data_IF_183395352472
#
_entry.id   IF_183395352472
#
_cell.length_a   1.000
_cell.length_b   1.000
_cell.length_c   1.000
_cell.angle_alpha   90.00
_cell.angle_beta   90.00
_cell.angle_gamma   90.00
#
_symmetry.space_group_name_H-M   'P 1'
#
loop_
_entity.id
_entity.type
_entity.pdbx_description
1 polymer ?
#
# COMPACT_ATOMS: atom_id res chain seq x y z
N UNK A 1 6.60 3.01 -16.13
CA UNK A 1 7.78 2.66 -16.00
C UNK A 1 7.87 3.00 -14.12
N UNK A 2 7.79 1.92 -13.42
CA UNK A 2 7.71 0.44 -13.01
C UNK A 2 6.70 0.47 -12.32
N UNK A 3 5.99 -0.53 -12.44
CA UNK A 3 5.40 -1.38 -11.24
C UNK A 3 6.75 -2.54 -10.69
N UNK A 4 6.63 -1.96 -9.58
CA UNK A 4 7.97 -2.17 -8.44
C UNK A 4 7.76 -3.95 -8.15
N UNK A 5 8.42 -4.41 -9.17
CA UNK A 5 8.67 -6.05 -9.03
C UNK A 5 9.03 -6.05 -6.81
N UNK A 6 8.12 -6.53 -6.25
CA UNK A 6 8.62 -6.86 -4.79
C UNK A 6 10.02 -7.79 -4.80
N UNK A 7 10.58 -6.71 -4.51
CA UNK A 7 12.17 -7.71 -4.04
C UNK A 7 12.06 -8.08 -2.57
N UNK A 8 13.15 -9.27 -2.90
CA UNK A 8 12.80 -10.08 -1.59
C UNK A 8 12.99 -9.56 -0.87
N UNK A 9 12.34 -10.10 0.24
CA UNK A 9 13.11 -9.06 1.55
C UNK A 9 12.31 -7.65 1.98
N UNK A 10 10.90 -7.60 1.30
CA UNK A 10 10.03 -6.19 1.08
C UNK A 10 8.55 -6.87 1.56
N UNK A 11 7.90 -6.27 1.90
CA UNK A 11 6.10 -6.21 1.96
C UNK A 11 5.39 -5.25 0.96
N UNK A 12 4.94 -5.72 0.02
CA UNK A 12 4.54 -4.78 -1.12
C UNK A 12 2.95 -4.63 -1.05
N UNK A 13 2.05 -3.18 -0.53
CA UNK A 13 0.81 -3.45 -0.30
C UNK A 13 0.62 -2.52 -2.03
N UNK A 14 -0.63 -3.50 -2.98
CA UNK A 14 -0.94 -3.23 -4.29
C UNK A 14 -2.05 -2.33 -4.54
N UNK A 15 -2.44 -2.02 -5.33
CA UNK A 15 -3.63 -0.94 -5.36
C UNK A 15 -4.15 -1.02 -6.97
N UNK A 16 -5.29 -1.18 -7.28
CA UNK A 16 -5.91 -1.95 -8.65
C UNK A 16 -5.46 -2.74 -9.11
N UNK A 17 -4.56 -2.61 -10.54
CA UNK A 17 -4.14 -3.69 -11.38
C UNK A 17 -2.83 -3.80 -10.65
N UNK A 18 -2.41 -2.91 -9.82
CA UNK A 18 -0.63 -3.73 -9.47
C UNK A 18 -1.20 -4.18 -8.29
N UNK A 19 -0.45 -5.69 -8.53
CA UNK A 19 -0.57 -6.66 -7.16
C UNK A 19 0.48 -6.31 -6.23
N UNK A 20 0.53 -7.31 -5.00
CA UNK A 20 1.16 -6.85 -4.00
C UNK A 20 0.45 -8.16 -3.17
N UNK A 21 1.46 -7.99 -2.02
CA UNK A 21 0.98 -9.48 -0.27
C UNK A 21 -0.16 -8.98 -0.09
N UNK A 22 -0.73 -7.49 0.14
CA UNK A 22 -2.05 -7.03 -0.11
C UNK A 22 -2.64 -6.12 -0.66
N UNK A 23 -3.63 -5.80 -0.57
CA UNK A 23 -4.46 -4.71 -1.61
C UNK A 23 -4.99 -3.37 -0.75
N UNK A 24 -4.97 -2.43 -1.31
CA UNK A 24 -5.85 -1.28 -0.85
C UNK A 24 -7.06 -1.56 -1.74
N UNK A 25 -7.17 -1.31 -2.64
CA UNK A 25 -8.65 -2.19 -3.72
C UNK A 25 -8.08 -2.72 -4.93
N UNK A 26 -8.34 -4.19 -4.88
CA UNK A 26 -8.00 -4.68 -6.43
C UNK A 26 -8.85 -4.05 -7.72
N UNK A 27 -9.92 -3.53 -7.31
CA UNK A 27 -11.04 -2.51 -8.49
C UNK A 27 -9.83 -1.02 -8.27
N UNK A 28 -9.10 -0.50 -7.60
CA UNK A 28 -8.52 0.46 -7.66
C UNK A 28 -9.69 1.89 -7.10
N UNK A 29 -10.46 1.16 -6.63
CA UNK A 29 -11.15 2.54 -6.08
C UNK A 29 -10.69 3.04 -4.49
N UNK A 30 -11.40 4.23 -4.80
CA UNK A 30 -10.38 5.54 -4.32
C UNK A 30 -11.11 5.34 -2.83
N UNK A 31 -12.30 5.08 -2.78
CA UNK A 31 -13.09 4.78 -1.54
C UNK A 31 -12.64 3.76 -0.78
N UNK A 32 -13.08 2.66 -1.27
CA UNK A 32 -12.14 1.37 -0.60
C UNK A 32 -11.25 1.45 -0.52
N UNK A 33 -10.22 1.78 -0.95
CA UNK A 33 -8.34 2.30 -0.46
C UNK A 33 -7.89 2.82 0.56
N UNK A 34 -9.39 4.09 1.16
CA UNK A 34 -9.42 5.30 2.17
C UNK A 34 -9.90 3.91 3.47
N UNK A 35 -11.14 3.43 2.89
CA UNK A 35 -11.52 2.41 3.82
C UNK A 35 -10.93 1.41 4.81
N UNK A 36 -10.35 1.13 3.38
CA UNK A 36 -8.76 -0.10 3.93
C UNK A 36 -7.92 0.26 4.26
N UNK A 37 -7.84 1.54 4.36
CA UNK A 37 -6.21 1.78 4.53
C UNK A 37 -5.21 1.48 5.81
N UNK A 38 -5.82 1.90 7.28
CA UNK A 38 -5.63 1.86 7.94
C UNK A 38 -5.12 -0.04 8.37
N UNK A 39 -6.86 -0.57 8.18
CA UNK A 39 -6.42 -2.13 8.12
C UNK A 39 -5.38 -2.87 7.14
N UNK A 40 -5.07 -2.52 6.13
CA UNK A 40 -3.89 -2.73 5.17
C UNK A 40 -2.61 -2.41 5.85
N UNK A 41 -2.49 -1.30 6.11
CA UNK A 41 -1.05 -0.65 6.77
C UNK A 41 -0.66 -1.71 8.16
N UNK A 42 -2.20 -2.07 8.69
CA UNK A 42 -1.54 -2.00 10.25
C UNK A 42 -1.25 -3.92 9.74
N UNK A 43 -1.33 -4.37 9.00
CA UNK A 43 -1.91 -5.88 8.35
C UNK A 43 -0.06 -6.37 7.84
N UNK A 44 0.17 -5.11 6.86
CA UNK A 44 1.32 -4.88 6.33
C UNK A 44 2.73 -4.73 7.37
N UNK A 45 2.47 -3.95 8.26
CA UNK A 45 3.41 -4.04 9.30
C UNK A 45 3.83 -5.58 10.09
N UNK A 46 2.43 -5.96 10.47
CA UNK A 46 2.83 -7.45 10.68
C UNK A 46 3.23 -8.74 10.37
N UNK A 47 3.09 -8.33 8.60
CA UNK A 47 3.64 -9.14 8.11
C UNK A 47 4.89 -8.82 7.22
N UNK A 48 5.66 -7.74 7.69
CA UNK A 48 6.89 -7.31 7.89
C UNK A 48 7.95 -7.33 8.67
N UNK A 49 6.78 -7.55 9.77
CA UNK A 49 7.57 -8.03 10.99
C UNK A 49 8.01 -9.41 10.98
N UNK A 50 6.47 -10.45 11.27
CA UNK A 50 6.79 -11.69 10.58
C UNK A 50 8.25 -12.50 9.56
N UNK A 51 8.32 -11.33 8.40
CA UNK A 51 9.15 -11.61 7.25
C UNK A 51 10.29 -11.54 7.41
N UNK A 52 11.05 -10.29 8.80
CA UNK A 52 12.19 -9.69 8.57
C UNK A 52 12.29 -8.72 7.70
N UNK A 53 11.29 -8.15 6.92
CA UNK A 53 11.12 -7.56 5.91
C UNK A 53 11.31 -5.75 6.68
N UNK A 54 12.32 -5.04 6.01
CA UNK A 54 12.79 -3.78 6.36
C UNK A 54 12.04 -2.46 5.84
N UNK A 55 11.27 -3.13 4.70
CA UNK A 55 10.21 -2.11 3.96
C UNK A 55 9.26 -2.33 3.51
N UNK A 56 7.92 -1.62 3.46
CA UNK A 56 6.46 -1.97 3.18
C UNK A 56 6.70 -0.65 2.33
N UNK A 57 6.24 -1.24 0.90
CA UNK A 57 6.17 -0.38 -0.42
C UNK A 57 4.21 -0.52 -0.82
N UNK A 58 3.99 1.01 -1.11
CA UNK A 58 2.61 0.82 -1.74
C UNK A 58 2.97 1.78 -2.90
N UNK A 59 2.02 0.56 -3.55
CA UNK A 59 1.48 1.34 -5.12
C UNK A 59 0.92 2.40 -5.36
N UNK A 60 1.50 3.18 -6.04
CA UNK A 60 1.05 4.47 -6.48
C UNK A 60 -0.56 4.35 -6.40
N UNK A 61 -0.95 5.62 -5.72
CA UNK A 61 -2.97 5.76 -5.63
C UNK A 61 -2.70 7.34 -6.48
N UNK A 62 -3.69 7.41 -7.22
CA UNK A 62 -4.02 8.83 -8.05
C UNK A 62 -4.03 9.98 -6.85
N UNK A 63 -3.38 10.86 -7.26
CA UNK A 63 -3.10 12.05 -6.14
C UNK A 63 -4.28 13.33 -6.34
N UNK A 64 -5.44 12.48 -6.86
CA UNK A 64 -6.83 13.58 -7.13
C UNK A 64 -8.09 13.21 -6.25
N UNK A 65 -8.75 14.20 -5.86
CA UNK A 65 -9.65 13.91 -4.72
C UNK A 65 -9.12 13.16 -3.41
N UNK A 66 -10.22 12.08 -3.34
CA UNK A 66 -9.62 11.59 -2.17
C UNK A 66 -8.31 10.98 -2.01
N UNK A 67 -7.49 10.44 -3.12
CA UNK A 67 -5.94 9.87 -3.33
C UNK A 67 -5.47 10.84 -2.94
N UNK A 68 -5.19 12.02 -3.06
CA UNK A 68 -4.79 12.85 -2.20
C UNK A 68 -4.35 12.72 -1.01
N UNK A 69 -5.72 12.28 -0.29
CA UNK A 69 -5.92 12.49 1.57
C UNK A 69 -5.21 11.03 1.21
N UNK A 70 -5.28 9.84 0.75
CA UNK A 70 -4.63 9.05 1.35
C UNK A 70 -3.24 8.72 1.42
N UNK A 71 -2.43 9.54 -0.27
CA UNK A 71 -1.46 9.62 -0.42
C UNK A 71 -0.72 10.41 0.86
N UNK A 72 -1.12 11.52 1.59
CA UNK A 72 -0.99 12.17 2.63
C UNK A 72 -1.06 11.41 4.15
N UNK A 73 -1.95 10.56 4.31
CA UNK A 73 -1.79 8.96 5.15
C UNK A 73 -0.67 8.33 4.85
N UNK A 74 -0.55 8.05 4.02
CA UNK A 74 0.56 7.09 3.35
C UNK A 74 2.02 7.53 3.83
N UNK A 75 2.03 8.72 3.29
CA UNK A 75 3.35 9.48 3.74
C UNK A 75 3.79 9.90 5.13
N UNK A 76 2.98 10.11 6.06
CA UNK A 76 2.65 10.31 7.55
C UNK A 76 3.23 9.12 8.24
N UNK A 77 2.73 7.35 7.59
CA UNK A 77 3.16 6.37 8.35
C UNK A 77 4.84 6.03 7.99
N UNK A 78 5.27 6.62 7.33
CA UNK A 78 6.05 6.25 6.41
C UNK A 78 7.32 7.39 6.91
N UNK A 79 7.34 8.26 7.77
CA UNK A 79 7.35 9.23 8.47
C UNK A 79 8.66 8.95 9.91
#
# INVERSE_FOLDING_TARGET
VAAGEAVTGEVMIGFGNVAGDLSLSEGGDLIEAAARLFATLHAADALAIERGAAVIRVAEVPEDGLGRAINDRLRRAAA
#
